data_IF_777610313121
#
_entry.id   IF_777610313121
#
_cell.length_a   1.000
_cell.length_b   1.000
_cell.length_c   1.000
_cell.angle_alpha   90.00
_cell.angle_beta   90.00
_cell.angle_gamma   90.00
#
_symmetry.space_group_name_H-M   'P 1'
#
loop_
_entity.id
_entity.type
_entity.pdbx_description
1 polymer ?
#
# COMPACT_ATOMS: atom_id res chain seq x y z
N UNK A 1 -7.91 -8.34 -13.38
CA UNK A 1 -8.85 -7.65 -12.54
C UNK A 1 -7.12 -8.40 -11.55
N UNK A 2 -6.04 -7.13 -11.42
CA UNK A 2 -5.26 -7.44 -10.06
C UNK A 2 -5.76 -8.11 -9.19
N UNK A 3 -5.00 -8.98 -8.39
CA UNK A 3 -5.46 -8.90 -6.81
C UNK A 3 -5.52 -7.73 -5.94
N UNK A 4 -6.73 -7.42 -5.29
CA UNK A 4 -6.63 -5.93 -4.72
C UNK A 4 -5.84 -6.01 -3.73
N UNK A 5 -5.83 -7.03 -2.99
CA UNK A 5 -4.93 -7.55 -1.72
C UNK A 5 -3.54 -6.60 -1.95
N UNK A 6 -3.09 -6.62 -3.53
CA UNK A 6 -1.60 -5.69 -2.97
C UNK A 6 -1.70 -3.95 -4.05
N UNK A 7 -2.90 -3.66 -4.04
CA UNK A 7 -2.91 -2.31 -4.36
C UNK A 7 -2.84 -1.37 -3.24
N UNK A 8 -1.90 -0.16 -3.80
CA UNK A 8 -1.42 1.02 -3.21
C UNK A 8 -2.76 1.73 -2.84
N UNK A 9 -2.80 2.86 -1.85
CA UNK A 9 -3.93 3.74 -1.64
C UNK A 9 -4.25 4.12 -3.08
N UNK A 10 -3.24 5.08 -3.68
CA UNK A 10 -3.09 6.01 -5.02
C UNK A 10 -3.27 4.78 -5.90
N UNK A 11 -3.07 3.43 -5.90
CA UNK A 11 -3.81 2.90 -7.34
C UNK A 11 -5.28 2.65 -6.91
N UNK A 12 -5.79 2.28 -6.00
CA UNK A 12 -6.78 2.24 -5.40
C UNK A 12 -8.09 3.22 -5.84
N UNK A 13 -7.23 4.55 -5.68
CA UNK A 13 -8.09 6.00 -5.48
C UNK A 13 -8.01 6.42 -7.32
N UNK A 14 -7.05 6.29 -7.80
CA UNK A 14 -6.90 6.27 -9.36
C UNK A 14 -7.91 5.16 -9.96
N UNK A 15 -8.19 4.19 -9.40
CA UNK A 15 -8.92 3.16 -10.18
C UNK A 15 -10.45 3.74 -10.17
N UNK A 16 -10.75 4.73 -9.41
CA UNK A 16 -12.19 5.48 -9.23
C UNK A 16 -12.80 6.31 -10.34
N UNK A 17 -11.85 5.99 -11.30
CA UNK A 17 -12.44 7.17 -12.76
C UNK A 17 -11.77 8.69 -13.00
N UNK A 18 -11.90 8.77 -14.14
CA UNK A 18 -10.55 10.06 -14.47
C UNK A 18 -10.86 11.00 -13.57
N UNK A 19 -12.02 11.56 -13.08
CA UNK A 19 -12.24 12.96 -12.50
C UNK A 19 -11.28 12.50 -10.88
N UNK A 20 -11.29 11.55 -10.20
CA UNK A 20 -10.61 11.21 -9.31
C UNK A 20 -8.85 10.98 -9.14
N UNK A 21 -8.10 11.23 -10.77
CA UNK A 21 -7.40 11.01 -10.96
C UNK A 21 -7.41 12.72 -11.80
N UNK A 22 -7.87 12.94 -12.04
CA UNK A 22 -7.60 14.82 -12.06
C UNK A 22 -7.60 15.25 -10.90
N UNK A 23 -8.26 14.77 -9.90
CA UNK A 23 -8.33 15.48 -8.41
C UNK A 23 -6.98 15.28 -7.69
N UNK A 24 -6.23 13.71 -8.13
CA UNK A 24 -4.94 14.05 -7.53
C UNK A 24 -3.71 14.46 -8.18
N UNK A 25 -3.90 14.66 -9.68
CA UNK A 25 -3.15 15.52 -10.54
C UNK A 25 -3.22 16.66 -9.66
N UNK A 26 -4.59 18.06 -9.47
CA UNK A 26 -4.83 18.99 -9.57
C UNK A 26 -3.93 19.21 -7.79
N UNK A 27 -3.99 17.69 -7.00
CA UNK A 27 -3.47 18.14 -5.59
C UNK A 27 -1.90 17.62 -5.27
N UNK A 28 -1.02 17.64 -6.97
CA UNK A 28 0.33 17.34 -6.69
C UNK A 28 0.71 15.76 -6.73
N UNK A 29 -0.58 14.69 -6.73
CA UNK A 29 -0.32 13.10 -6.98
C UNK A 29 0.36 13.02 -7.65
N UNK A 30 1.19 12.47 -8.00
CA UNK A 30 1.55 11.78 -9.35
C UNK A 30 1.12 10.27 -9.23
N UNK A 31 -0.33 9.85 -9.40
CA UNK A 31 -1.12 8.58 -9.32
C UNK A 31 0.12 7.80 -9.01
N UNK A 32 0.54 6.35 -9.35
CA UNK A 32 1.12 4.95 -8.78
C UNK A 32 2.41 5.37 -9.97
N UNK A 33 3.37 5.56 -8.80
CA UNK A 33 4.88 5.61 -8.79
C UNK A 33 5.65 4.52 -8.63
N UNK A 34 6.96 4.19 -8.74
CA UNK A 34 7.97 3.19 -7.95
C UNK A 34 7.88 2.85 -6.63
N UNK A 35 7.34 3.75 -5.94
CA UNK A 35 7.01 3.21 -4.36
C UNK A 35 5.76 2.39 -4.39
N UNK A 36 4.91 2.19 -5.18
CA UNK A 36 3.89 1.52 -5.08
C UNK A 36 3.81 0.04 -4.93
N UNK A 37 5.34 0.18 -5.65
CA UNK A 37 6.09 -1.70 -5.56
C UNK A 37 5.98 -1.78 -4.48
N UNK A 38 6.68 -0.63 -3.53
CA UNK A 38 7.12 -0.94 -2.21
C UNK A 38 6.21 -1.83 -1.06
N UNK A 39 4.91 -1.05 -1.94
CA UNK A 39 3.91 -1.09 -0.88
C UNK A 39 3.21 -2.71 -1.47
N UNK A 40 3.01 -3.13 -2.36
CA UNK A 40 3.06 -4.48 -2.96
C UNK A 40 4.12 -5.33 -2.50
N UNK A 41 5.60 -5.44 -2.39
CA UNK A 41 6.61 -5.72 -1.48
C UNK A 41 6.01 -6.33 -0.02
N UNK A 42 5.93 -4.99 0.81
CA UNK A 42 4.97 -5.17 2.01
C UNK A 42 4.31 -5.48 2.22
N UNK A 43 2.93 -6.12 1.59
CA UNK A 43 2.28 -6.71 1.59
C UNK A 43 2.61 -8.40 1.02
N UNK A 44 3.39 -8.69 0.17
CA UNK A 44 3.72 -10.02 0.05
C UNK A 44 4.89 -10.61 1.13
N UNK A 45 5.65 -9.40 1.70
CA UNK A 45 6.37 -9.84 2.88
C UNK A 45 5.30 -10.48 4.40
N UNK A 46 4.33 -9.39 4.56
CA UNK A 46 3.12 -10.02 5.17
C UNK A 46 2.53 -11.34 4.95
N UNK A 47 2.46 -11.46 3.12
CA UNK A 47 1.51 -12.88 3.45
C UNK A 47 2.57 -14.16 3.13
N UNK A 48 3.99 -13.83 3.14
CA UNK A 48 4.77 -14.94 3.40
C UNK A 48 5.13 -15.30 4.91
N UNK A 49 5.01 -14.46 5.85
CA UNK A 49 5.41 -14.93 7.39
C UNK A 49 3.88 -15.22 8.05
N UNK A 50 2.74 -15.28 7.28
CA UNK A 50 1.37 -15.23 7.92
C UNK A 50 0.48 -16.27 7.32
N UNK A 51 0.87 -16.25 6.18
CA UNK A 51 0.19 -17.20 4.96
C UNK A 51 -1.14 -16.61 4.76
N UNK A 52 -1.41 -15.16 4.78
CA UNK A 52 -2.64 -14.54 4.25
C UNK A 52 -2.70 -13.06 3.97
N UNK A 53 -3.41 -12.20 2.93
CA UNK A 53 -2.85 -11.44 2.76
C UNK A 53 -3.31 -10.15 4.02
N UNK A 54 -2.44 -9.19 3.82
CA UNK A 54 -2.89 -7.90 4.89
C UNK A 54 -4.36 -7.20 4.83
N UNK A 55 -4.74 -7.00 3.67
CA UNK A 55 -5.99 -6.76 3.72
C UNK A 55 -7.21 -7.90 3.62
N UNK A 56 -7.26 -9.03 3.47
CA UNK A 56 -7.85 -9.85 3.54
C UNK A 56 -9.33 -9.83 3.66
N UNK A 57 -10.06 -9.87 2.71
CA UNK A 57 -11.37 -9.67 2.68
C UNK A 57 -12.44 -10.13 2.10
N UNK A 58 -14.09 -10.41 2.34
CA UNK A 58 -14.64 -11.60 1.41
C UNK A 58 -15.13 -10.52 0.20
N UNK A 59 -15.40 -9.50 0.10
CA UNK A 59 -15.37 -8.70 -1.21
C UNK A 59 -14.41 -6.91 -0.96
N UNK A 60 -13.80 -6.97 -2.53
CA UNK A 60 -12.71 -6.33 -3.39
C UNK A 60 -13.05 -5.04 -2.40
N UNK A 61 -14.45 -4.52 -2.82
CA UNK A 61 -14.97 -3.01 -2.19
C UNK A 61 -13.98 -3.00 -1.01
N UNK A 62 -14.67 -3.96 0.15
CA UNK A 62 -14.57 -3.86 1.56
C UNK A 62 -12.90 -3.45 1.82
N UNK A 63 -11.93 -4.65 0.85
CA UNK A 63 -10.60 -4.52 0.67
C UNK A 63 -10.22 -3.22 0.46
N UNK A 64 -10.74 -2.20 -1.05
CA UNK A 64 -10.07 -0.91 -0.83
C UNK A 64 -10.42 0.20 0.28
N UNK A 65 -11.76 0.17 0.77
CA UNK A 65 -11.76 0.85 1.93
C UNK A 65 -10.97 0.69 3.34
N UNK A 66 -10.26 -0.77 3.45
CA UNK A 66 -9.60 -0.86 4.16
C UNK A 66 -8.08 -0.18 4.44
N UNK A 67 -7.73 -0.54 2.73
CA UNK A 67 -6.58 0.49 1.65
C UNK A 67 -6.60 2.09 1.98
N UNK A 68 -8.06 2.60 1.64
CA UNK A 68 -7.70 3.77 1.76
C UNK A 68 -8.51 4.34 3.23
N UNK A 69 -8.59 3.83 4.53
CA UNK A 69 -8.18 4.15 5.65
C UNK A 69 -7.26 5.06 6.13
N UNK A 70 -7.88 6.22 6.65
CA UNK A 70 -6.27 7.38 7.31
C UNK A 70 -5.93 7.22 8.00
N UNK A 71 -6.25 5.98 9.05
CA UNK A 71 -5.23 5.06 9.94
C UNK A 71 -4.66 3.85 9.48
N UNK A 72 -3.64 4.03 9.35
CA UNK A 72 -2.87 2.73 8.90
C UNK A 72 -3.43 1.48 9.87
N UNK A 73 -4.12 0.92 9.84
CA UNK A 73 -4.83 -0.31 11.02
C UNK A 73 -4.36 -1.34 10.99
N UNK A 74 -3.22 -1.44 9.83
CA UNK A 74 -2.03 -2.57 10.04
C UNK A 74 -1.62 -3.18 11.08
N UNK A 75 -2.84 -4.39 11.51
CA UNK A 75 -2.62 -5.19 13.08
C UNK A 75 -1.10 -5.71 12.96
N UNK A 76 -0.54 -6.10 13.52
CA UNK A 76 0.55 -6.92 13.71
C UNK A 76 -0.32 -8.20 14.24
N UNK A 77 -0.30 -9.00 13.15
CA UNK A 77 -0.96 -10.31 13.41
C UNK A 77 0.14 -11.13 14.34
N UNK A 78 -0.67 -12.64 14.95
CA UNK A 78 0.43 -13.30 15.95
C UNK A 78 1.65 -14.13 15.10
N UNK A 79 1.13 -14.22 14.35
CA UNK A 79 2.15 -15.38 12.75
C UNK A 79 3.42 -14.15 13.09
N UNK A 80 3.20 -12.87 13.04
CA UNK A 80 4.29 -12.31 13.28
C UNK A 80 5.36 -11.68 14.28
N UNK A 81 6.27 -12.67 15.07
CA UNK A 81 6.80 -12.47 16.51
C UNK A 81 8.07 -11.62 17.22
N UNK A 82 8.91 -11.58 15.45
CA UNK A 82 9.74 -10.65 15.61
C UNK A 82 9.78 -8.95 15.35
N UNK A 83 10.00 -8.46 15.79
CA UNK A 83 9.32 -7.37 15.56
C UNK A 83 10.28 -6.33 14.84
N UNK A 84 11.87 -7.00 14.00
CA UNK A 84 12.60 -6.07 12.87
C UNK A 84 11.42 -6.47 11.81
N UNK A 85 10.87 -7.92 11.58
CA UNK A 85 10.23 -8.56 10.81
C UNK A 85 9.08 -7.23 10.34
N UNK A 86 8.48 -7.48 11.85
CA UNK A 86 7.39 -6.00 12.18
C UNK A 86 7.85 -4.79 11.59
N UNK A 87 8.58 -4.30 11.86
CA UNK A 87 9.01 -2.67 11.57
C UNK A 87 9.17 -2.86 9.97
N UNK A 88 9.96 -3.68 9.47
CA UNK A 88 10.19 -3.32 8.58
C UNK A 88 9.02 -3.41 7.13
N UNK A 89 7.77 -4.52 7.46
CA UNK A 89 6.26 -4.58 6.65
C UNK A 89 6.07 -3.16 7.43
N UNK A 90 5.48 -2.74 8.17
CA UNK A 90 4.99 -1.32 8.23
C UNK A 90 5.73 -0.38 7.68
N UNK A 91 6.85 0.08 7.66
CA UNK A 91 7.72 1.15 6.77
C UNK A 91 7.05 0.99 5.66
N UNK A 92 7.09 -0.64 4.43
CA UNK A 92 7.12 -0.52 3.57
C UNK A 92 5.42 -0.39 3.12
N UNK A 93 4.90 -0.70 4.29
CA UNK A 93 3.61 -0.20 4.17
C UNK A 93 2.75 1.65 4.50
N UNK A 94 3.57 2.43 4.35
CA UNK A 94 3.25 3.45 4.69
C UNK A 94 2.36 3.95 3.91
N UNK A 95 1.04 4.96 4.32
CA UNK A 95 0.29 5.34 3.70
C UNK A 95 0.61 6.33 2.39
N UNK A 96 1.62 7.21 3.11
CA UNK A 96 1.83 8.41 2.52
C UNK A 96 3.70 7.56 1.73
N UNK A 97 3.38 7.39 0.03
CA UNK A 97 4.39 7.17 -1.09
C UNK A 97 5.84 7.01 -0.51
N UNK A 98 5.81 8.67 -0.39
CA UNK A 98 7.17 9.37 0.01
C UNK A 98 7.89 8.80 0.99
N UNK A 99 6.88 8.22 2.25
CA UNK A 99 7.84 7.91 3.95
C UNK A 99 7.70 6.43 3.51
N UNK A 100 7.57 5.99 2.25
CA UNK A 100 7.64 4.28 2.65
C UNK A 100 9.20 4.33 2.81
N UNK A 101 9.58 3.19 3.17
CA UNK A 101 11.06 2.17 3.08
C UNK A 101 11.51 2.21 1.52
N UNK A 102 12.79 2.96 1.47
CA UNK A 102 13.09 3.18 0.25
C UNK A 102 12.56 3.91 -1.00
N UNK A 103 11.50 4.62 -0.63
CA UNK A 103 11.10 5.63 -1.30
C UNK A 103 11.83 6.99 -1.96
N UNK A 104 12.54 7.05 -1.21
CA UNK A 104 14.03 8.02 -1.95
C UNK A 104 15.31 7.94 -2.25
N UNK A 105 14.93 6.18 -2.44
CA UNK A 105 16.27 5.41 -2.85
C UNK A 105 16.52 5.58 -4.89
N UNK A 106 15.30 6.02 -5.10
CA UNK A 106 15.06 6.35 -6.51
C UNK A 106 14.74 7.99 -6.98
N UNK A 107 15.50 8.61 -7.05
CA UNK A 107 15.92 9.70 -7.33
C UNK A 107 16.13 9.93 -8.98
N UNK A 108 14.21 9.35 -9.51
CA UNK A 108 14.81 10.33 -11.16
C UNK A 108 14.65 11.71 -10.85
N UNK A 109 16.68 11.63 -11.58
CA UNK A 109 16.07 12.87 -11.81
C UNK A 109 15.25 13.52 -13.34
N UNK A 110 14.48 13.79 -13.37
CA UNK A 110 13.50 14.67 -14.31
C UNK A 110 14.71 15.62 -15.21
#
# INVERSE_FOLDING_TARGET
VGTPDFMSPEAVTGSAGPEAMAKEKAAGKNGADHTADLWALGAVAFQLHTGQTPFSCPSTYLAFLRIQRKNNNLKRPWGIADDDAWDFIQALMEKEPRKRLGADCFELKQ
#
